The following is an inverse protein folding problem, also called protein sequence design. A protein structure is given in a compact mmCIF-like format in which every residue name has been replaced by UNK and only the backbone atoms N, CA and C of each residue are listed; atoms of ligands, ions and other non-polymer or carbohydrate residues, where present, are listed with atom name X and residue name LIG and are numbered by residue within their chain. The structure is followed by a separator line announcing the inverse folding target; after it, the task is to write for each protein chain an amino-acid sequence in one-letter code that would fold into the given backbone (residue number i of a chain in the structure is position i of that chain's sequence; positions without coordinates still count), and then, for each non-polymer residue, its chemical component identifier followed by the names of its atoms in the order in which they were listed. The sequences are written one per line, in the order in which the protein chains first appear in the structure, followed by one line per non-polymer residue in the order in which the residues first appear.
data_IF_412324598608
#
_entry.id   IF_412324598608
#
_cell.length_a   1.000
_cell.length_b   1.000
_cell.length_c   1.000
_cell.angle_alpha   90.00
_cell.angle_beta   90.00
_cell.angle_gamma   90.00
#
_symmetry.space_group_name_H-M   'P 1'
#
loop_
_entity.id
_entity.type
_entity.pdbx_description
1 polymer ?
#
# COMPACT_ATOMS: atom_id res chain seq x y z
N UNK A 1 -18.10 13.46 -17.13
CA UNK A 1 -17.66 13.14 -15.66
C UNK A 1 -16.51 13.21 -15.65
N UNK A 2 -15.61 14.61 -15.09
CA UNK A 2 -14.43 14.99 -14.71
C UNK A 2 -14.28 14.97 -13.51
N UNK A 3 -12.65 14.21 -12.78
CA UNK A 3 -12.43 14.03 -11.32
C UNK A 3 -11.09 15.15 -11.35
N UNK A 4 -10.56 15.67 -10.82
CA UNK A 4 -9.55 16.15 -9.50
C UNK A 4 -8.43 15.18 -9.68
N UNK A 5 -6.83 15.26 -10.27
CA UNK A 5 -6.30 13.82 -9.96
C UNK A 5 -5.59 14.25 -8.91
N UNK A 6 -4.68 12.76 -8.20
CA UNK A 6 -4.31 13.43 -6.70
C UNK A 6 -3.07 14.41 -7.63
N UNK A 7 -2.13 14.98 -7.34
CA UNK A 7 -0.68 16.16 -7.33
C UNK A 7 0.45 15.03 -7.93
N UNK A 8 0.65 14.11 -7.28
CA UNK A 8 1.54 13.13 -7.40
C UNK A 8 1.54 12.70 -9.14
N UNK A 9 0.30 12.44 -9.21
CA UNK A 9 -0.07 11.84 -10.97
C UNK A 9 0.76 12.69 -11.94
N UNK A 10 1.22 14.02 -11.27
CA UNK A 10 2.24 14.53 -12.73
C UNK A 10 3.55 14.15 -12.51
N UNK A 11 3.74 13.76 -11.58
CA UNK A 11 5.33 12.72 -11.30
C UNK A 11 5.27 11.54 -11.91
N UNK A 12 4.41 11.00 -12.59
CA UNK A 12 4.29 9.91 -13.03
C UNK A 12 5.16 9.10 -14.02
N UNK A 13 6.08 8.44 -13.93
CA UNK A 13 7.15 8.35 -15.15
C UNK A 13 7.26 6.27 -15.12
N UNK A 14 8.34 6.46 -16.15
CA UNK A 14 8.85 4.86 -16.33
C UNK A 14 9.66 4.33 -15.07
N UNK A 15 10.07 5.06 -14.40
CA UNK A 15 11.42 4.76 -13.61
C UNK A 15 10.90 4.08 -12.18
N UNK A 16 9.24 4.36 -11.67
CA UNK A 16 9.05 4.74 -10.52
C UNK A 16 7.92 3.72 -10.57
N UNK A 17 7.63 2.31 -9.86
CA UNK A 17 6.67 1.77 -9.47
C UNK A 17 5.86 2.61 -8.51
N UNK A 18 5.26 3.04 -9.31
CA UNK A 18 3.66 3.97 -8.63
C UNK A 18 2.15 2.82 -8.59
N UNK A 19 2.42 1.82 -8.23
CA UNK A 19 1.51 0.77 -8.60
C UNK A 19 1.39 -0.04 -7.40
N UNK A 20 0.28 -0.87 -6.59
CA UNK A 20 0.39 -2.05 -5.55
C UNK A 20 -0.42 -3.18 -6.65
N UNK A 21 -0.39 -4.35 -6.23
CA UNK A 21 -0.91 -5.38 -6.38
C UNK A 21 -1.59 -5.72 -5.84
N UNK A 22 -2.95 -6.38 -5.19
CA UNK A 22 -3.75 -7.38 -4.59
C UNK A 22 -3.91 -8.37 -5.32
N UNK A 23 -3.11 -9.39 -4.67
CA UNK A 23 -3.32 -10.65 -4.97
C UNK A 23 -4.27 -11.79 -4.04
N UNK A 24 -5.70 -12.03 -4.35
CA UNK A 24 -6.57 -12.57 -3.53
C UNK A 24 -6.74 -14.26 -3.74
N UNK A 25 -6.43 -14.91 -3.39
CA UNK A 25 -5.93 -16.34 -3.35
C UNK A 25 -7.76 -17.12 -3.43
N UNK A 26 -8.11 -17.21 -4.03
CA UNK A 26 -9.44 -18.17 -3.75
C UNK A 26 -9.26 -19.75 -3.14
N UNK A 27 -10.38 -20.22 -2.85
CA UNK A 27 -10.06 -21.26 -2.44
C UNK A 27 -10.22 -22.67 -3.61
N UNK A 28 -10.82 -22.09 -4.47
CA UNK A 28 -10.80 -22.94 -5.73
C UNK A 28 -10.44 -21.95 -7.06
N UNK A 29 -9.86 -22.78 -8.21
CA UNK A 29 -9.68 -22.22 -9.38
C UNK A 29 -10.25 -21.70 -9.73
N UNK A 30 -9.74 -19.72 -10.16
CA UNK A 30 -10.97 -19.05 -10.73
C UNK A 30 -11.45 -19.42 -12.29
N UNK A 31 -12.93 -18.94 -12.41
CA UNK A 31 -13.35 -18.84 -13.52
C UNK A 31 -13.27 -17.02 -14.02
N UNK A 32 -12.52 -17.25 -15.06
CA UNK A 32 -12.19 -15.83 -15.83
C UNK A 32 -13.27 -15.45 -16.43
N UNK A 33 -14.49 -15.90 -17.02
CA UNK A 33 -15.46 -15.47 -18.02
C UNK A 33 -16.28 -15.06 -16.47
N UNK A 34 -16.70 -15.55 -15.94
CA UNK A 34 -17.10 -15.24 -14.62
C UNK A 34 -16.59 -13.70 -13.61
N UNK A 35 -15.07 -14.07 -13.57
CA UNK A 35 -14.38 -12.76 -12.89
C UNK A 35 -14.57 -11.43 -14.25
N UNK A 36 -14.37 -11.61 -15.23
CA UNK A 36 -14.67 -10.57 -16.58
C UNK A 36 -16.35 -10.21 -16.01
N UNK A 37 -17.22 -11.13 -16.18
CA UNK A 37 -18.53 -10.17 -15.43
C UNK A 37 -18.56 -9.50 -14.34
N UNK A 38 -17.90 -10.17 -13.34
CA UNK A 38 -18.18 -9.54 -11.95
C UNK A 38 -17.83 -8.14 -12.15
N UNK A 39 -16.18 -7.93 -12.76
CA UNK A 39 -15.64 -6.75 -12.70
C UNK A 39 -16.35 -5.23 -13.53
N UNK A 40 -17.05 -5.80 -14.46
CA UNK A 40 -17.91 -4.78 -15.27
C UNK A 40 -18.52 -4.55 -14.83
N UNK A 41 -19.41 -5.52 -14.16
CA UNK A 41 -20.86 -5.08 -12.88
C UNK A 41 -20.26 -4.62 -11.46
N UNK A 42 -19.43 -4.88 -11.24
CA UNK A 42 -18.75 -3.96 -10.31
C UNK A 42 -18.51 -2.53 -10.67
N UNK A 43 -17.96 -2.43 -11.73
CA UNK A 43 -17.14 -1.18 -12.38
C UNK A 43 -18.43 -0.01 -12.46
N UNK A 44 -19.86 -0.51 -12.57
CA UNK A 44 -21.10 0.45 -12.47
C UNK A 44 -21.07 1.15 -11.56
N UNK A 45 -20.87 0.93 -10.61
CA UNK A 45 -21.22 1.43 -9.00
C UNK A 45 -19.73 2.48 -8.75
N UNK A 46 -18.75 2.10 -9.70
CA UNK A 46 -17.05 3.14 -9.66
C UNK A 46 -16.89 3.62 -10.33
N UNK A 47 -17.61 4.27 -11.14
CA UNK A 47 -17.31 5.78 -12.21
C UNK A 47 -15.68 6.03 -11.88
N UNK A 48 -15.63 6.76 -10.87
CA UNK A 48 -14.16 7.30 -10.26
C UNK A 48 -12.88 5.92 -10.58
N UNK A 49 -13.86 5.04 -10.68
CA UNK A 49 -11.99 4.02 -11.36
C UNK A 49 -12.15 3.74 -12.59
N UNK A 50 -13.32 4.37 -13.34
CA UNK A 50 -13.38 4.36 -14.83
C UNK A 50 -13.11 5.39 -15.81
N UNK A 51 -11.91 5.61 -15.20
CA UNK A 51 -11.16 7.03 -15.93
C UNK A 51 -9.55 6.90 -16.57
N UNK A 52 -9.39 7.54 -17.32
CA UNK A 52 -8.30 8.01 -18.05
C UNK A 52 -7.65 9.48 -18.03
N UNK A 53 -6.62 9.69 -17.31
CA UNK A 53 -5.78 11.02 -17.33
C UNK A 53 -5.80 11.93 -18.85
N UNK A 54 -5.80 12.75 -18.88
CA UNK A 54 -5.62 13.92 -20.30
C UNK A 54 -5.31 15.00 -19.61
N UNK A 55 -4.27 15.36 -20.71
CA UNK A 55 -3.84 17.05 -20.09
C UNK A 55 -4.91 17.91 -20.93
N UNK A 56 -5.78 18.84 -19.83
CA UNK A 56 -6.29 19.97 -20.36
C UNK A 56 -5.44 21.60 -19.56
N UNK A 57 -4.75 22.11 -21.57
CA UNK A 57 -3.52 23.19 -20.88
C UNK A 57 -2.33 23.04 -20.03
N UNK A 58 -2.23 23.56 -18.96
CA UNK A 58 -1.20 22.87 -17.86
C UNK A 58 -1.86 22.52 -17.15
N UNK A 59 -3.30 21.53 -16.67
CA UNK A 59 -3.51 20.62 -15.94
C UNK A 59 -3.88 19.43 -16.48
N UNK A 60 -3.70 18.46 -15.66
CA UNK A 60 -4.50 16.91 -15.76
C UNK A 60 -5.92 16.93 -15.15
N UNK A 61 -6.49 16.27 -15.90
CA UNK A 61 -7.83 15.62 -15.86
C UNK A 61 -8.24 14.65 -15.71
N UNK A 62 -8.83 14.26 -14.77
CA UNK A 62 -9.00 12.72 -14.87
C UNK A 62 -10.82 12.47 -15.44
N UNK A 63 -10.92 11.83 -16.70
CA UNK A 63 -11.96 11.66 -17.82
C UNK A 63 -12.53 10.62 -17.44
N UNK A 64 -13.79 10.40 -17.48
CA UNK A 64 -14.61 9.15 -17.04
C UNK A 64 -14.41 8.42 -18.34
N UNK A 65 -13.83 7.29 -18.92
CA UNK A 65 -13.57 6.50 -19.72
C UNK A 65 -14.49 5.24 -19.91
N UNK A 66 -15.27 5.25 -20.80
CA UNK A 66 -16.28 4.15 -21.19
C UNK A 66 -16.10 2.62 -21.68
N UNK A 67 -14.68 2.96 -21.83
CA UNK A 67 -13.86 1.58 -22.30
C UNK A 67 -14.05 0.50 -20.98
N UNK A 68 -14.07 -0.71 -21.55
CA UNK A 68 -14.51 -1.57 -20.72
C UNK A 68 -13.03 -1.69 -19.31
N UNK A 69 -13.32 -1.44 -18.16
CA UNK A 69 -12.22 -2.51 -17.13
C UNK A 69 -11.32 -3.56 -17.91
N UNK A 70 -10.16 -3.66 -18.04
CA UNK A 70 -9.20 -4.60 -18.41
C UNK A 70 -9.26 -5.60 -17.66
N UNK A 71 -9.71 -6.70 -18.11
CA UNK A 71 -9.02 -8.22 -17.05
C UNK A 71 -8.77 -9.24 -18.29
N UNK A 72 -7.14 -9.53 -17.43
CA UNK A 72 -6.98 -11.13 -18.06
C UNK A 72 -6.80 -12.10 -17.34
N UNK A 73 -6.37 -12.75 -18.53
CA UNK A 73 -7.04 -14.81 -17.98
C UNK A 73 -5.20 -15.00 -17.71
N UNK A 74 -4.38 -14.04 -17.08
CA UNK A 74 -3.13 -14.27 -16.79
C UNK A 74 -2.75 -13.26 -15.69
N UNK A 75 -1.66 -13.48 -15.20
CA UNK A 75 -1.03 -12.47 -13.67
C UNK A 75 -0.15 -11.63 -14.76
N UNK A 76 -0.10 -11.30 -15.73
CA UNK A 76 0.62 -10.27 -16.44
C UNK A 76 0.66 -8.61 -16.08
N UNK A 77 1.54 -8.46 -15.79
CA UNK A 77 1.52 -6.70 -15.58
C UNK A 77 1.82 -6.06 -16.54
N UNK A 78 1.04 -4.76 -16.92
CA UNK A 78 0.19 -3.77 -17.60
C UNK A 78 0.93 -2.10 -17.53
N UNK A 79 1.18 -1.57 -18.44
CA UNK A 79 1.42 0.13 -17.99
C UNK A 79 0.03 0.22 -17.56
N UNK A 80 -0.27 1.20 -16.62
CA UNK A 80 -1.56 1.60 -16.55
C UNK A 80 -1.92 3.09 -17.18
N UNK A 81 -3.04 3.48 -17.47
CA UNK A 81 -2.89 4.69 -18.07
C UNK A 81 -2.28 4.47 -19.47
N UNK A 82 -2.07 3.36 -20.09
CA UNK A 82 -1.71 2.92 -21.63
C UNK A 82 -2.59 2.19 -22.11
N UNK A 83 -2.78 2.28 -23.70
CA UNK A 83 -3.54 1.23 -24.63
C UNK A 83 -4.12 -0.21 -24.13
N UNK A 84 -2.22 -0.80 -23.91
CA UNK A 84 -3.02 -2.00 -22.77
C UNK A 84 -3.54 -1.99 -21.91
N UNK A 85 -3.86 -1.09 -21.27
CA UNK A 85 -4.73 -1.16 -20.10
C UNK A 85 -6.06 0.12 -20.38
N UNK A 86 -6.22 0.04 -21.39
CA UNK A 86 -7.69 0.79 -22.50
C UNK A 86 -7.58 2.19 -21.87
N UNK A 87 -6.38 3.13 -21.06
CA UNK A 87 -6.12 4.37 -20.85
C UNK A 87 -6.69 4.08 -19.18
N UNK A 88 -7.00 3.13 -18.26
CA UNK A 88 -7.06 3.21 -17.62
C UNK A 88 -6.08 2.76 -16.67
N UNK A 89 -6.34 3.63 -15.10
CA UNK A 89 -5.30 3.82 -13.74
C UNK A 89 -5.40 2.12 -12.47
N UNK A 90 -6.18 1.33 -13.53
CA UNK A 90 -6.66 -0.04 -12.92
C UNK A 90 -6.62 -1.41 -13.67
N UNK A 91 -5.95 -2.73 -13.51
CA UNK A 91 -6.26 -3.69 -13.89
C UNK A 91 -6.86 -4.81 -13.44
N UNK A 92 -7.30 -5.82 -13.75
CA UNK A 92 -7.43 -7.00 -13.04
C UNK A 92 -6.97 -8.24 -13.87
N UNK A 93 -6.76 -9.74 -13.41
CA UNK A 93 -6.05 -10.48 -13.74
C UNK A 93 -6.85 -11.89 -13.18
N UNK A 94 -6.32 -12.97 -13.27
CA UNK A 94 -6.83 -14.19 -12.74
C UNK A 94 -5.62 -14.86 -13.31
N UNK A 95 -4.62 -16.17 -12.45
CA UNK A 95 -4.17 -16.86 -12.70
C UNK A 95 -4.46 -18.20 -11.53
N UNK A 96 -4.71 -19.53 -11.88
CA UNK A 96 -4.91 -20.64 -10.92
C UNK A 96 -6.11 -20.15 -10.20
N UNK A 97 -6.14 -20.09 -9.28
CA UNK A 97 -6.62 -19.91 -8.00
C UNK A 97 -6.81 -18.31 -7.55
N UNK A 98 -5.70 -17.52 -7.86
CA UNK A 98 -5.92 -16.28 -7.55
C UNK A 98 -6.10 -15.00 -8.55
N UNK A 99 -7.15 -13.65 -8.03
CA UNK A 99 -7.13 -12.65 -8.59
C UNK A 99 -6.72 -11.61 -8.87
N UNK A 100 -6.00 -10.72 -9.25
CA UNK A 100 -5.34 -9.72 -9.15
C UNK A 100 -6.16 -8.32 -9.49
N UNK A 101 -5.46 -7.58 -8.49
CA UNK A 101 -6.06 -6.46 -8.76
C UNK A 101 -4.81 -5.46 -8.85
N UNK A 102 -4.20 -4.52 -9.67
CA UNK A 102 -3.34 -3.90 -10.40
C UNK A 102 -3.89 -2.67 -10.32
N UNK A 103 -4.05 -1.74 -9.49
CA UNK A 103 -3.98 -0.04 -9.13
C UNK A 103 -2.96 0.89 -8.67
N UNK A 104 -2.90 1.77 -9.82
CA UNK A 104 -2.14 2.86 -9.75
C UNK A 104 -2.24 3.81 -8.14
N UNK A 105 -1.12 4.19 -7.78
CA UNK A 105 -1.12 5.03 -6.59
C UNK A 105 -1.66 6.28 -6.09
N UNK A 106 -1.80 6.75 -7.78
CA UNK A 106 -2.23 8.43 -7.81
C UNK A 106 -3.52 8.00 -8.04
N UNK A 107 -3.74 6.97 -8.55
CA UNK A 107 -5.60 6.79 -8.18
C UNK A 107 -6.29 6.38 -6.97
N UNK A 108 -5.94 5.56 -6.55
CA UNK A 108 -6.31 5.17 -4.63
C UNK A 108 -5.37 4.17 -4.30
N UNK A 109 -5.48 4.71 -2.88
CA UNK A 109 -4.56 3.19 -1.81
C UNK A 109 -5.13 2.26 -1.64
N UNK A 110 -4.78 0.90 -1.13
CA UNK A 110 -5.38 -0.19 -0.57
C UNK A 110 -6.88 0.63 0.03
N UNK A 111 -7.23 1.26 1.14
CA UNK A 111 -8.49 1.48 1.45
C UNK A 111 -9.60 2.18 0.64
N UNK A 112 -9.02 2.94 0.00
CA UNK A 112 -9.72 3.13 -1.21
C UNK A 112 -10.08 2.40 -2.47
N UNK A 113 -9.46 0.87 -2.73
CA UNK A 113 -9.72 0.25 -3.32
C UNK A 113 -10.49 -1.31 -2.89
N UNK A 114 -10.70 -1.19 -1.21
CA UNK A 114 -11.33 -2.39 -0.89
C UNK A 114 -12.61 -2.22 -0.79
N UNK A 115 -13.22 -1.15 -1.35
CA UNK A 115 -14.90 -1.69 -1.62
C UNK A 115 -15.13 -1.75 -2.90
N UNK A 116 -14.24 -1.85 -3.49
CA UNK A 116 -14.16 -1.97 -4.93
C UNK A 116 -13.99 -3.77 -5.10
N UNK A 117 -13.05 -3.83 -4.27
CA UNK A 117 -12.83 -5.49 -4.17
C UNK A 117 -13.94 -6.18 -3.61
N UNK A 118 -14.23 -5.84 -2.38
CA UNK A 118 -15.37 -6.38 -1.97
C UNK A 118 -16.50 -6.55 -2.84
N UNK A 119 -17.13 -5.60 -3.45
CA UNK A 119 -18.46 -5.68 -4.74
C UNK A 119 -17.89 -6.40 -5.14
N UNK A 120 -16.56 -6.70 -6.36
CA UNK A 120 -16.52 -7.48 -7.25
C UNK A 120 -16.26 -8.82 -6.80
N UNK A 121 -16.00 -9.38 -5.59
CA UNK A 121 -15.64 -10.47 -5.10
C UNK A 121 -17.24 -11.36 -4.56
N UNK A 122 -17.54 -10.40 -3.67
CA UNK A 122 -19.56 -10.80 -3.67
C UNK A 122 -20.26 -10.83 -5.36
N UNK A 123 -20.02 -10.28 -6.04
CA UNK A 123 -20.87 -10.56 -7.01
C UNK A 123 -20.15 -12.02 -8.01
N UNK A 124 -18.83 -12.27 -7.99
CA UNK A 124 -18.55 -13.40 -8.58
C UNK A 124 -18.92 -14.60 -7.43
N UNK A 125 -18.66 -14.76 -6.09
CA UNK A 125 -18.67 -15.42 -5.08
C UNK A 125 -20.81 -16.07 -4.97
N UNK A 126 -21.49 -14.79 -5.07
CA UNK A 126 -22.74 -14.79 -4.87
C UNK A 126 -23.26 -15.69 -6.27
N UNK A 127 -22.75 -15.47 -7.39
CA UNK A 127 -22.93 -16.28 -8.69
C UNK A 127 -22.15 -17.55 -8.95
N UNK A 128 -21.27 -17.53 -7.91
CA UNK A 128 -20.94 -18.85 -8.57
C UNK A 128 -21.05 -20.22 -7.18
N UNK A 129 -21.48 -19.63 -6.16
CA UNK A 129 -21.30 -20.48 -5.18
C UNK A 129 -23.04 -19.69 -4.26
N UNK A 130 -23.51 -19.40 -4.69
CA UNK A 130 -24.44 -18.52 -3.99
C UNK A 130 -24.82 -17.34 -2.85
N UNK A 131 -25.91 -16.96 -2.47
CA UNK A 131 -25.58 -16.11 -1.21
C UNK A 131 -25.48 -16.46 0.71
N UNK A 132 -26.18 -17.42 0.35
CA UNK A 132 -25.77 -18.07 1.93
C UNK A 132 -24.63 -17.65 2.54
N UNK A 133 -24.72 -16.44 4.25
CA UNK A 133 -23.94 -16.54 5.00
C UNK A 133 -22.56 -15.31 4.54
N UNK A 134 -23.43 -14.63 3.05
CA UNK A 134 -22.83 -13.56 2.70
C UNK A 134 -23.40 -12.43 3.52
N UNK A 135 -22.95 -11.38 3.86
CA UNK A 135 -23.50 -9.97 4.13
C UNK A 135 -23.02 -9.43 3.44
N UNK A 136 -24.73 -8.59 3.19
CA UNK A 136 -24.53 -7.22 2.21
C UNK A 136 -24.44 -5.67 2.39
N UNK A 137 -24.33 -5.28 4.09
CA UNK A 137 -24.95 -4.02 4.69
C UNK A 137 -23.61 -3.07 4.26
N UNK A 138 -22.59 -3.68 4.04
CA UNK A 138 -21.37 -3.01 3.78
C UNK A 138 -20.43 -3.05 2.54
N UNK A 139 -21.46 -3.98 1.68
CA UNK A 139 -21.30 -4.19 -0.01
C UNK A 139 -21.57 -3.13 -0.39
N UNK A 140 -21.07 -2.47 -1.44
CA UNK A 140 -21.53 -1.74 -2.02
C UNK A 140 -22.44 -2.07 -3.33
N UNK A 141 -23.82 -2.14 -3.59
CA UNK A 141 -24.31 -3.07 -4.58
C UNK A 141 -24.59 -2.19 -5.87
N UNK A 142 -23.97 -2.80 -7.66
CA UNK A 142 -24.00 -1.65 -8.57
C UNK A 142 -25.23 -0.98 -8.41
N UNK A 143 -26.28 -0.78 -8.00
CA UNK A 143 -27.63 0.07 -7.84
C UNK A 143 -27.45 0.80 -7.28
N UNK A 144 -26.39 0.78 -5.65
CA UNK A 144 -26.42 1.83 -4.70
C UNK A 144 -26.36 3.03 -4.79
N UNK A 145 -26.61 3.90 -4.47
CA UNK A 145 -25.86 5.32 -4.66
C UNK A 145 -24.50 5.58 -4.21
N UNK A 146 -24.15 6.58 -5.30
CA UNK A 146 -22.40 7.30 -4.98
C UNK A 146 -22.74 8.28 -4.11
N UNK A 147 -21.88 8.17 -3.49
CA UNK A 147 -22.26 9.25 -2.28
C UNK A 147 -20.99 9.98 -2.42
N UNK A 148 -21.13 11.53 -2.15
CA UNK A 148 -20.10 12.03 -2.79
C UNK A 148 -18.75 12.95 -2.18
N UNK A 149 -18.39 12.01 -0.85
CA UNK A 149 -18.00 11.47 -0.19
C UNK A 149 -16.32 10.29 -0.55
N UNK A 150 -16.70 10.07 -1.63
CA UNK A 150 -16.29 8.89 -2.11
C UNK A 150 -14.91 9.17 -3.17
N UNK A 151 -15.42 10.29 -3.93
CA UNK A 151 -15.33 10.58 -5.29
C UNK A 151 -14.37 12.27 -5.00
N UNK A 152 -15.04 13.01 -3.88
CA UNK A 152 -14.48 14.96 -4.09
C UNK A 152 -13.35 14.63 -3.48
N UNK A 153 -12.12 15.36 -4.26
CA UNK A 153 -10.94 16.06 -4.30
C UNK A 153 -10.74 16.35 -2.58
N UNK A 154 -9.83 15.24 -1.80
CA UNK A 154 -10.08 15.57 -0.14
C UNK A 154 -8.92 16.80 -0.02
N UNK A 155 -8.29 17.35 -0.83
CA UNK A 155 -6.89 18.20 -0.40
C UNK A 155 -7.51 19.15 -0.80
N UNK A 156 -7.37 20.41 0.62
CA UNK A 156 -7.86 21.89 0.15
C UNK A 156 -7.16 22.49 -0.61
N UNK A 157 -7.59 23.25 -0.95
CA UNK A 157 -6.74 24.59 -2.65
C UNK A 157 -5.73 25.22 -2.06
N UNK A 158 -5.25 25.05 -0.71
CA UNK A 158 -4.43 25.91 -0.01
C UNK A 158 -4.31 26.00 1.28
N UNK A 159 -3.18 26.54 1.93
CA UNK A 159 -2.63 25.37 2.87
C UNK A 159 -3.64 25.51 4.53
N UNK A 160 -4.08 24.68 4.58
CA UNK A 160 -4.78 24.13 6.57
C UNK A 160 -3.75 24.68 7.25
N UNK A 161 -4.74 25.61 8.52
CA UNK A 161 -4.22 26.05 9.38
C UNK A 161 -3.88 24.86 10.72
N UNK A 162 -2.70 25.40 11.27
CA UNK A 162 -2.28 24.56 12.40
C UNK A 162 -2.20 25.40 13.68
N UNK A 163 -2.49 25.04 14.69
CA UNK A 163 -2.72 25.59 16.09
C UNK A 163 -1.32 25.80 16.62
N UNK A 164 -0.75 25.06 16.53
CA UNK A 164 1.06 24.99 16.99
C UNK A 164 2.11 24.82 15.32
N UNK A 165 3.04 25.18 15.87
CA UNK A 165 4.28 25.28 14.80
C UNK A 165 4.77 23.73 15.14
N UNK A 166 4.42 22.77 13.95
CA UNK A 166 4.99 21.21 14.10
C UNK A 166 6.17 21.34 13.82
N UNK A 167 7.36 20.74 14.19
CA UNK A 167 8.64 20.74 13.22
C UNK A 167 8.74 19.41 12.98
N UNK A 168 8.89 18.87 11.81
CA UNK A 168 8.68 17.55 11.71
C UNK A 168 10.17 17.34 11.80
N UNK A 169 10.15 16.08 12.53
CA UNK A 169 11.88 16.11 12.99
C UNK A 169 12.28 15.72 11.74
N UNK A 170 13.85 16.13 11.96
CA UNK A 170 14.81 15.89 10.88
C UNK A 170 15.08 14.70 11.06
N UNK A 171 15.52 13.47 9.60
CA UNK A 171 15.22 12.11 9.45
C UNK A 171 17.10 12.55 9.44
N UNK A 172 18.03 11.21 10.21
CA UNK A 172 19.05 11.15 10.05
C UNK A 172 19.44 11.28 8.48
N UNK A 173 20.62 12.17 8.62
CA UNK A 173 21.63 11.87 6.92
C UNK A 173 22.00 11.08 6.62
N UNK A 174 22.29 9.93 7.51
CA UNK A 174 23.09 8.32 7.25
C UNK A 174 21.96 7.34 8.13
N UNK A 175 21.30 6.77 7.35
CA UNK A 175 20.96 5.23 8.19
C UNK A 175 21.62 3.87 7.45
N UNK A 176 21.61 2.90 8.34
CA UNK A 176 21.74 1.17 8.36
C UNK A 176 21.08 0.87 6.76
N UNK A 177 22.23 0.89 6.22
CA UNK A 177 22.00 0.42 4.55
C UNK A 177 22.11 -1.23 5.04
N UNK A 178 21.18 -2.31 4.01
CA UNK A 178 21.33 -3.48 3.62
C UNK A 178 22.89 -3.87 3.04
N UNK A 179 23.02 -5.42 3.42
CA UNK A 179 24.30 -5.66 2.41
C UNK A 179 23.70 -6.57 1.30
N UNK A 180 24.01 -5.79 0.22
CA UNK A 180 23.41 -5.76 -1.15
C UNK A 180 24.01 -7.06 -1.69
N UNK A 181 25.05 -8.01 -0.88
CA UNK A 181 25.11 -9.16 -1.04
C UNK A 181 24.42 -10.10 -0.51
N UNK A 182 23.43 -9.82 0.25
CA UNK A 182 22.48 -10.91 0.86
C UNK A 182 21.72 -10.88 -0.08
N UNK A 183 21.50 -10.62 -1.32
CA UNK A 183 20.73 -10.66 -2.69
C UNK A 183 21.48 -11.57 -3.56
N UNK A 184 20.92 -12.85 -4.27
CA UNK A 184 21.74 -13.11 -5.00
C UNK A 184 21.40 -13.14 -6.90
N UNK A 185 19.77 -12.08 -6.64
CA UNK A 185 19.31 -11.98 -8.45
C UNK A 185 18.56 -10.55 -8.34
N UNK A 186 18.58 -9.69 -9.12
CA UNK A 186 18.09 -8.63 -9.77
C UNK A 186 16.50 -9.27 -9.65
N UNK A 187 15.35 -8.18 -9.19
CA UNK A 187 14.21 -8.27 -9.09
C UNK A 187 13.41 -8.08 -8.04
N UNK A 188 11.94 -8.12 -7.90
CA UNK A 188 11.31 -7.83 -7.00
C UNK A 188 10.44 -9.38 -6.71
N UNK A 189 11.09 -10.05 -5.23
CA UNK A 189 10.64 -11.04 -4.53
C UNK A 189 9.69 -10.49 -3.33
N UNK A 190 9.07 -12.07 -3.15
CA UNK A 190 7.92 -11.75 -1.72
C UNK A 190 7.72 -13.02 -1.22
N UNK A 191 7.61 -13.12 -0.16
CA UNK A 191 7.91 -14.54 0.53
C UNK A 191 6.44 -14.22 1.85
N UNK A 192 5.63 -15.26 1.65
CA UNK A 192 4.15 -15.03 2.34
C UNK A 192 4.84 -15.86 3.23
N UNK A 193 3.96 -14.96 4.57
CA UNK A 193 4.36 -15.49 5.70
C UNK A 193 2.88 -14.99 6.17
N UNK A 194 2.62 -16.51 6.97
CA UNK A 194 1.52 -16.59 7.76
C UNK A 194 1.29 -16.70 9.27
N UNK A 195 0.72 -15.45 10.26
CA UNK A 195 0.86 -15.52 11.86
C UNK A 195 -0.47 -15.56 12.02
N UNK A 196 -0.68 -16.06 13.34
CA UNK A 196 -1.92 -16.23 14.01
C UNK A 196 -2.28 -14.64 14.87
N UNK A 197 -3.07 -13.87 14.13
CA UNK A 197 -3.64 -12.76 14.43
C UNK A 197 -3.12 -12.78 16.24
N UNK A 198 -4.00 -13.54 16.96
CA UNK A 198 -4.64 -13.62 18.32
C UNK A 198 -3.17 -13.27 19.08
N UNK A 199 -2.23 -14.36 18.49
CA UNK A 199 -0.92 -14.55 19.48
C UNK A 199 -0.08 -13.18 19.31
N UNK A 200 0.13 -12.84 17.84
CA UNK A 200 0.83 -11.77 17.52
C UNK A 200 0.17 -10.48 18.51
N UNK A 201 -1.49 -10.24 18.00
CA UNK A 201 -1.63 -9.22 18.99
C UNK A 201 -1.91 -9.22 20.42
N UNK A 202 -1.63 -10.71 21.24
CA UNK A 202 -1.68 -10.69 22.62
C UNK A 202 0.15 -10.15 23.08
N UNK A 203 1.12 -10.55 22.04
CA UNK A 203 2.40 -10.09 22.01
C UNK A 203 2.77 -8.78 22.01
N UNK A 204 1.95 -8.13 21.09
CA UNK A 204 2.23 -6.43 20.84
C UNK A 204 1.42 -5.63 21.89
N UNK A 205 0.41 -6.74 22.38
CA UNK A 205 -0.32 -5.45 23.50
C UNK A 205 0.38 -5.87 24.93
N UNK A 206 0.89 -6.46 25.22
CA UNK A 206 1.50 -7.05 26.40
C UNK A 206 3.01 -6.40 26.53
N UNK A 207 3.65 -6.19 25.36
CA UNK A 207 5.12 -5.54 25.36
C UNK A 207 4.47 -3.83 24.68
N UNK A 208 3.87 -3.31 25.22
CA UNK A 208 3.36 -1.79 25.19
C UNK A 208 3.05 -1.39 23.63
N UNK A 209 3.32 -2.45 22.77
CA UNK A 209 3.16 -2.37 21.32
C UNK A 209 1.71 -2.27 20.42
N UNK A 210 1.67 -1.75 18.99
CA UNK A 210 0.82 -2.07 18.28
C UNK A 210 1.32 -2.85 17.34
N UNK A 211 -0.12 -3.43 16.33
CA UNK A 211 1.00 -4.39 15.48
C UNK A 211 2.21 -3.60 14.07
N UNK A 212 1.91 -2.27 14.10
CA UNK A 212 3.32 -2.34 13.08
C UNK A 212 4.09 -1.50 14.31
N UNK A 213 4.04 -0.97 15.19
CA UNK A 213 5.63 -0.91 15.64
C UNK A 213 6.35 -2.18 16.42
N UNK A 214 5.02 -3.19 16.56
CA UNK A 214 5.88 -4.47 17.43
C UNK A 214 6.93 -4.93 15.89
N UNK A 215 5.97 -5.15 14.91
CA UNK A 215 6.61 -5.59 13.44
C UNK A 215 7.88 -4.97 13.21
N UNK A 216 7.80 -3.66 13.53
CA UNK A 216 8.69 -2.73 13.58
C UNK A 216 10.38 -3.11 14.41
N UNK A 217 10.08 -3.10 15.41
CA UNK A 217 11.00 -3.78 16.43
C UNK A 217 11.54 -5.06 15.83
N UNK A 218 10.32 -6.22 15.45
CA UNK A 218 10.94 -7.44 15.40
C UNK A 218 12.07 -7.09 14.32
N UNK A 219 11.75 -6.45 13.12
CA UNK A 219 12.96 -5.99 11.98
C UNK A 219 13.82 -5.61 12.24
N UNK A 220 13.49 -4.44 13.39
CA UNK A 220 14.98 -4.26 13.88
C UNK A 220 16.26 -4.97 14.69
N UNK A 221 15.59 -5.62 15.10
CA UNK A 221 16.33 -6.69 16.32
C UNK A 221 16.67 -7.82 15.14
N UNK A 222 16.08 -8.19 14.04
CA UNK A 222 16.48 -9.56 13.25
C UNK A 222 17.63 -8.73 12.25
N UNK A 223 17.70 -7.36 11.87
CA UNK A 223 18.87 -7.16 11.47
C UNK A 223 20.18 -6.26 12.52
N UNK A 224 19.68 -6.29 13.95
CA UNK A 224 20.76 -6.56 14.90
C UNK A 224 21.41 -7.99 15.05
N UNK A 225 20.39 -8.63 15.34
CA UNK A 225 21.13 -10.28 15.09
C UNK A 225 22.32 -10.52 14.39
N UNK A 226 22.36 -9.87 12.91
CA UNK A 226 22.91 -10.02 11.41
C UNK A 226 23.97 -9.44 11.84
N UNK A 227 23.89 -8.17 12.40
CA UNK A 227 25.34 -7.32 12.25
C UNK A 227 25.24 -6.68 13.58
N UNK A 228 26.31 -7.58 14.94
CA UNK A 228 26.38 -6.80 16.23
C UNK A 228 27.03 -5.35 16.11
N UNK A 229 27.42 -5.21 15.20
CA UNK A 229 28.34 -3.53 14.73
C UNK A 229 27.78 -2.85 14.02
N UNK A 230 26.50 -3.09 14.06
CA UNK A 230 25.67 -1.72 13.58
C UNK A 230 25.85 -0.58 14.37
N UNK A 231 26.54 0.19 13.89
CA UNK A 231 27.12 1.89 14.30
C UNK A 231 25.99 3.29 13.85
N UNK A 232 25.18 2.77 12.66
CA UNK A 232 24.01 3.66 12.16
C UNK A 232 22.50 3.31 12.70
N UNK A 233 21.66 4.28 12.80
CA UNK A 233 20.23 4.16 13.30
C UNK A 233 19.61 3.65 11.96
N UNK A 234 19.02 2.41 12.16
CA UNK A 234 17.39 2.16 11.32
C UNK A 234 16.68 3.31 11.08
N UNK A 235 16.13 3.40 10.14
CA UNK A 235 15.02 4.30 9.74
C UNK A 235 14.12 3.82 8.96
N UNK A 236 12.70 3.26 9.65
CA UNK A 236 11.73 2.73 9.33
C UNK A 236 10.76 3.80 8.35
N UNK A 237 9.84 3.31 7.45
CA UNK A 237 8.71 3.80 7.15
C UNK A 237 7.54 3.46 7.55
N UNK A 238 6.91 4.28 8.47
CA UNK A 238 5.22 3.28 8.73
C UNK A 238 4.23 3.52 8.00
N UNK A 239 3.78 3.31 7.41
CA UNK A 239 2.32 3.70 6.73
C UNK A 239 1.75 4.56 8.21
N UNK A 240 0.66 5.28 6.97
CA UNK A 240 -0.60 6.48 8.16
C UNK A 240 -1.06 7.14 6.91
N UNK A 241 -2.16 7.41 7.15
CA UNK A 241 -3.79 7.82 6.43
C UNK A 241 -3.89 8.88 6.60
N UNK A 242 -3.93 10.12 5.93
CA UNK A 242 -4.81 11.48 5.81
C UNK A 242 -6.68 11.32 6.46
N UNK A 243 -6.60 10.16 6.39
CA UNK A 243 -8.41 10.08 6.25
C UNK A 243 -9.27 11.14 7.42
N UNK A 244 -8.19 10.79 8.64
CA UNK A 244 -8.79 11.26 9.86
C UNK A 244 -8.65 13.01 9.95
N UNK A 245 -7.85 13.58 9.34
CA UNK A 245 -7.36 15.13 9.60
C UNK A 245 -8.09 15.40 8.26
N UNK A 246 -8.20 15.06 7.02
CA UNK A 246 -9.50 15.36 6.18
C UNK A 246 -10.59 15.31 6.37
N UNK A 247 -10.93 14.34 7.35
CA UNK A 247 -12.72 14.20 7.50
C UNK A 247 -13.33 13.54 5.96
N UNK A 248 -12.70 12.72 5.58
CA UNK A 248 -12.71 11.48 4.15
C UNK A 248 -12.98 10.59 4.38
N UNK A 249 -13.10 9.90 5.34
CA UNK A 249 -13.55 8.33 5.59
C UNK A 249 -13.60 7.48 4.67
N UNK A 250 -14.52 7.85 3.45
CA UNK A 250 -15.32 7.06 2.50
C UNK A 250 -14.60 7.31 0.86
N UNK A 251 -13.04 8.06 1.28
CA UNK A 251 -12.36 8.79 -0.28
C UNK A 251 -12.13 7.48 -0.88
N UNK A 252 -12.21 7.35 -2.06
CA UNK A 252 -11.08 6.06 -2.84
C UNK A 252 -9.79 6.50 -3.38
N UNK A 253 -9.51 8.10 -2.62
CA UNK A 253 -8.40 9.26 -3.10
C UNK A 253 -7.50 8.15 -2.57
N UNK A 254 -5.65 7.95 -3.05
CA UNK A 254 -4.57 7.98 -2.34
C UNK A 254 -4.52 8.72 -1.22
N UNK A 255 -4.38 8.49 0.13
CA UNK A 255 -4.54 9.41 0.93
C UNK A 255 -3.25 8.90 2.34
N UNK A 256 -2.22 8.06 2.08
CA UNK A 256 -0.98 7.69 2.31
C UNK A 256 -0.22 8.49 2.73
N UNK A 257 0.61 8.54 4.00
CA UNK A 257 1.39 9.10 4.04
C UNK A 257 2.59 8.19 4.64
N UNK A 258 3.63 8.40 5.25
CA UNK A 258 4.82 7.65 6.20
C UNK A 258 5.12 8.72 7.25
N UNK A 259 5.30 7.94 8.09
CA UNK A 259 5.75 8.10 9.80
C UNK A 259 7.36 7.95 9.30
N UNK A 260 8.31 8.46 9.68
CA UNK A 260 9.60 7.88 9.56
C UNK A 260 9.91 7.76 11.11
N UNK A 261 10.49 6.73 11.51
CA UNK A 261 10.55 5.94 12.59
C UNK A 261 12.41 5.74 12.70
N UNK A 262 12.60 6.61 13.81
CA UNK A 262 13.90 6.19 13.81
C UNK A 262 14.39 5.28 15.07
N UNK A 263 15.43 4.67 14.67
CA UNK A 263 15.92 3.33 15.79
C UNK A 263 17.11 3.36 15.57
N UNK A 264 17.79 4.07 16.87
CA UNK A 264 19.25 4.11 16.98
C UNK A 264 20.40 2.63 17.66
N UNK A 265 21.47 2.43 17.40
CA UNK A 265 21.91 1.49 17.75
C UNK A 265 21.61 0.89 19.04
N UNK A 266 21.85 2.19 19.97
CA UNK A 266 21.47 2.13 21.68
C UNK A 266 20.50 1.56 21.71
N UNK A 267 18.66 1.11 21.03
CA UNK A 267 17.84 0.63 21.60
C UNK A 267 17.47 -0.82 21.53
N UNK A 268 19.15 -1.22 20.87
CA UNK A 268 18.93 -3.04 20.90
C UNK A 268 19.07 -3.08 22.04
N UNK A 269 19.78 -2.68 23.16
CA UNK A 269 20.53 -3.20 24.44
C UNK A 269 18.95 -3.00 25.58
N UNK A 270 17.84 -2.68 25.29
CA UNK A 270 16.41 -2.70 25.68
C UNK A 270 15.84 -3.95 25.49
N UNK A 271 14.89 -4.34 26.46
CA UNK A 271 13.83 -5.29 26.45
C UNK A 271 12.74 -4.02 25.26
N UNK A 272 11.87 -5.85 24.73
CA UNK A 272 11.08 -5.53 23.64
C UNK A 272 10.25 -4.68 24.12
N UNK A 273 9.36 -4.15 25.25
CA UNK A 273 8.49 -3.89 25.87
C UNK A 273 9.07 -2.58 25.69
N UNK A 274 10.39 -1.64 26.17
CA UNK A 274 10.79 -0.07 25.85
C UNK A 274 11.08 -0.15 24.35
N UNK A 275 11.38 -1.40 23.39
CA UNK A 275 12.00 -1.06 22.22
C UNK A 275 10.09 -0.59 21.46
N UNK A 276 9.12 -1.01 22.11
CA UNK A 276 7.84 -0.48 21.79
C UNK A 276 7.35 0.49 22.16
N UNK A 277 7.82 0.90 23.22
CA UNK A 277 7.50 2.35 23.86
C UNK A 277 7.61 2.90 23.14
N UNK A 278 9.30 2.86 22.53
CA UNK A 278 9.96 3.67 22.10
C UNK A 278 9.29 4.47 20.40
N UNK A 279 9.39 2.92 20.01
CA UNK A 279 8.43 3.00 18.47
C UNK A 279 7.53 3.42 18.84
N UNK A 280 6.39 2.81 19.04
CA UNK A 280 5.38 3.61 19.47
C UNK A 280 5.18 5.19 19.78
N UNK A 281 5.45 5.54 20.07
CA UNK A 281 5.87 6.85 20.94
C UNK A 281 6.24 7.85 19.52
N UNK A 282 7.15 7.61 18.57
CA UNK A 282 7.70 8.26 17.36
C UNK A 282 5.77 7.95 16.29
N UNK A 283 5.35 6.44 16.65
CA UNK A 283 4.34 6.56 15.51
C UNK A 283 3.20 7.59 15.99
N UNK A 284 2.72 8.08 17.27
CA UNK A 284 2.06 8.52 17.66
C UNK A 284 1.93 10.26 17.32
N UNK A 285 3.10 10.75 18.09
CA UNK A 285 3.77 11.94 17.77
C UNK A 285 3.64 12.52 16.72
N UNK A 286 4.51 11.43 15.72
CA UNK A 286 4.45 11.73 14.21
C UNK A 286 3.44 11.94 13.19
N UNK A 287 2.48 10.66 13.57
CA UNK A 287 1.30 10.64 13.49
C UNK A 287 -0.02 11.46 13.71
N UNK A 288 0.41 12.62 14.82
CA UNK A 288 -0.77 13.00 15.02
C UNK A 288 -1.45 14.26 13.85
N UNK A 289 -2.39 14.80 14.67
CA UNK A 289 -3.24 15.86 13.58
C UNK A 289 -2.65 17.06 12.91
N UNK A 290 -1.42 17.32 13.85
CA UNK A 290 -0.61 18.68 13.46
C UNK A 290 0.27 18.49 12.60
N UNK A 291 0.78 16.98 12.69
CA UNK A 291 1.68 16.45 12.26
C UNK A 291 1.08 16.18 10.54
N UNK A 292 0.39 15.87 10.65
CA UNK A 292 -0.48 15.64 9.39
C UNK A 292 -0.74 16.54 8.47
N UNK A 293 -1.48 17.60 9.20
CA UNK A 293 -1.83 19.22 8.72
C UNK A 293 0.19 19.82 8.15
N UNK A 294 0.90 19.37 8.70
CA UNK A 294 2.16 20.08 8.65
C UNK A 294 3.00 19.06 6.86
N UNK A 295 2.41 18.09 6.94
CA UNK A 295 3.01 17.48 5.72
C UNK A 295 1.94 17.48 4.84
N UNK A 296 0.33 17.39 4.51
CA UNK A 296 -0.12 17.95 3.34
C UNK A 296 -0.04 19.36 3.11
N UNK A 297 0.46 20.31 3.93
CA UNK A 297 0.68 21.53 3.92
C UNK A 297 1.78 21.63 2.81
N UNK A 298 3.04 20.52 3.18
CA UNK A 298 4.43 20.52 2.16
C UNK A 298 4.20 19.96 0.96
N UNK A 299 3.01 19.13 0.64
CA UNK A 299 2.63 19.02 -0.72
C UNK A 299 2.11 19.79 -1.39
N UNK A 300 1.10 20.59 -0.57
CA UNK A 300 0.41 21.36 -1.18
C UNK A 300 1.48 22.98 -1.97
N UNK A 301 2.34 23.18 -1.20
CA UNK A 301 3.25 24.17 -0.61
C UNK A 301 4.10 23.68 -2.47
N UNK A 302 4.38 22.55 -2.05
CA UNK A 302 5.28 22.19 -2.89
C UNK A 302 4.53 21.57 -4.79
N UNK A 303 3.51 21.52 -4.70
CA UNK A 303 2.70 21.73 -6.14
C UNK A 303 2.69 22.77 -6.37
N UNK A 304 3.67 23.35 -7.50
CA UNK A 304 2.90 24.54 -8.28
C UNK A 304 1.64 24.41 -9.30
N UNK A 305 0.78 25.38 -8.74
CA UNK A 305 -0.94 25.44 -9.04
C UNK A 305 -0.65 25.75 -10.41
N UNK A 306 -0.63 27.13 -9.96
CA UNK A 306 -0.58 28.03 -11.07
C UNK A 306 0.74 27.90 -12.71
N UNK A 307 1.68 26.88 -12.32
CA UNK A 307 3.01 26.78 -12.99
C UNK A 307 2.56 26.37 -14.53
N UNK A 308 3.45 26.20 -15.45
CA UNK A 308 3.29 25.35 -16.57
C UNK A 308 3.00 23.85 -15.86
N UNK A 309 2.75 22.91 -17.35
CA UNK A 309 2.62 21.24 -16.97
C UNK A 309 4.33 20.74 -16.78
N UNK A 310 4.63 21.68 -17.21
CA UNK A 310 6.11 20.79 -16.87
C UNK A 310 6.70 21.21 -15.38
N UNK A 311 7.03 22.40 -15.20
CA UNK A 311 7.37 22.74 -13.95
C UNK A 311 6.42 22.00 -12.94
N UNK A 312 4.90 21.75 -12.76
CA UNK A 312 4.57 20.40 -12.17
C UNK A 312 4.86 19.19 -12.37
N UNK A 313 5.17 19.12 -13.58
CA UNK A 313 5.58 17.54 -13.62
C UNK A 313 6.93 17.33 -12.49
N UNK A 314 7.74 18.40 -12.92
CA UNK A 314 9.39 17.69 -12.43
C UNK A 314 9.24 18.36 -11.08
N UNK A 315 8.40 19.14 -9.84
CA UNK A 315 7.75 19.12 -8.49
C UNK A 315 7.61 17.98 -8.25
N UNK A 316 6.49 17.35 -8.86
CA UNK A 316 6.62 15.75 -8.34
C UNK A 316 6.88 14.87 -8.57
N UNK A 317 7.70 15.03 -9.30
CA UNK A 317 9.20 13.55 -9.53
C UNK A 317 9.95 13.86 -8.25
N UNK A 318 10.39 15.23 -8.33
CA UNK A 318 11.62 15.17 -7.18
C UNK A 318 10.78 14.96 -6.19
N UNK A 319 9.26 15.49 -5.39
CA UNK A 319 8.50 15.28 -4.57
C UNK A 319 8.46 13.78 -4.39
N UNK A 320 8.23 13.10 -5.33
CA UNK A 320 8.52 11.28 -4.86
C UNK A 320 9.38 10.82 -4.97
N UNK A 321 10.89 11.59 -5.27
CA UNK A 321 11.92 10.75 -5.88
C UNK A 321 12.42 10.76 -3.88
N UNK A 322 12.51 12.33 -3.40
CA UNK A 322 12.86 12.48 -2.08
C UNK A 322 12.27 11.53 -1.11
N UNK A 323 10.47 10.93 -1.34
CA UNK A 323 9.67 10.77 -0.03
C UNK A 323 10.57 8.49 -0.22
N UNK A 324 10.96 8.40 -1.02
CA UNK A 324 11.72 7.50 -1.28
C UNK A 324 12.67 6.69 -0.71
N UNK A 325 13.71 7.92 -0.91
CA UNK A 325 15.53 7.61 -0.33
C UNK A 325 15.69 7.49 1.02
N UNK A 326 16.77 6.92 1.49
CA UNK A 326 17.10 7.07 2.44
C UNK A 326 16.59 6.20 3.73
N UNK A 327 16.11 5.30 3.37
CA UNK A 327 14.98 4.08 4.62
C UNK A 327 15.38 2.91 4.23
N UNK A 328 15.43 2.02 5.70
CA UNK A 328 16.07 1.00 5.65
C UNK A 328 15.05 -0.41 5.38
N UNK A 329 13.72 -0.04 5.97
CA UNK A 329 12.56 -0.90 5.42
C UNK A 329 11.58 0.52 5.56
N UNK A 330 10.21 -0.73 5.10
CA UNK A 330 9.24 -0.21 5.12
C UNK A 330 7.75 -1.06 5.85
N UNK A 331 6.93 -0.72 7.03
CA UNK A 331 6.12 -1.27 6.99
C UNK A 331 4.69 -0.82 7.06
N UNK A 332 3.88 -1.70 6.16
CA UNK A 332 2.24 -1.21 5.98
C UNK A 332 1.07 -2.29 6.44
N UNK A 333 0.51 -1.54 7.20
CA UNK A 333 -0.59 -2.44 7.98
C UNK A 333 -2.68 -1.59 7.69
N UNK A 334 -3.12 -2.18 6.83
CA UNK A 334 -4.19 -1.45 6.55
C UNK A 334 -4.77 -1.82 7.35
N UNK A 335 -5.38 -2.35 8.26
CA UNK A 335 -6.22 -2.50 9.10
C UNK A 335 -6.97 -3.74 8.93
N UNK A 336 -8.03 -4.14 10.28
CA UNK A 336 -8.33 -5.03 10.34
C UNK A 336 -9.97 -5.27 8.93
N UNK A 337 -9.71 -6.04 7.87
CA UNK A 337 -11.07 -6.12 6.90
C UNK A 337 -12.57 -6.81 7.21
N UNK A 338 -12.87 -6.03 7.27
CA UNK A 338 -14.37 -7.23 7.40
C UNK A 338 -14.78 -7.52 6.09
N UNK A 339 -14.56 -8.71 5.53
CA UNK A 339 -15.00 -9.69 4.60
C UNK A 339 -16.39 -9.98 4.19
N UNK A 340 -17.32 -9.82 4.97
CA UNK A 340 -18.90 -9.76 4.66
C UNK A 340 -19.11 -10.86 4.50
N UNK A 341 -18.45 -12.56 4.99
CA UNK A 341 -18.56 -13.72 5.27
C UNK A 341 -17.81 -14.29 4.06
N UNK A 342 -16.34 -13.24 3.20
CA UNK A 342 -16.17 -13.14 1.70
C UNK A 342 -15.09 -14.34 2.09
N UNK A 343 -14.38 -14.36 3.68
CA UNK A 343 -13.38 -15.41 3.86
C UNK A 343 -13.66 -16.68 3.86
N UNK A 344 -14.77 -16.90 3.50
CA UNK A 344 -15.23 -18.89 3.73
C UNK A 344 -14.89 -18.95 2.29
N UNK A 345 -14.66 -18.33 1.29
CA UNK A 345 -13.66 -18.47 -0.60
C UNK A 345 -12.81 -17.99 -0.53
N UNK A 346 -12.00 -17.15 0.38
CA UNK A 346 -10.80 -16.71 0.24
C UNK A 346 -10.26 -17.17 1.33
N UNK A 347 -8.56 -17.82 0.46
CA UNK A 347 -7.34 -18.50 1.11
C UNK A 347 -5.97 -17.44 2.09
N UNK A 348 -6.33 -16.79 1.30
CA UNK A 348 -5.01 -15.29 2.01
C UNK A 348 -5.14 -13.90 0.92
N UNK A 349 -4.57 -13.52 1.35
CA UNK A 349 -4.52 -12.11 0.61
C UNK A 349 -3.00 -11.36 0.98
N UNK A 350 -2.51 -11.02 -0.42
CA UNK A 350 -1.42 -10.78 -0.19
C UNK A 350 -1.30 -9.00 -0.77
N UNK A 351 -0.51 -7.91 -0.61
CA UNK A 351 -0.17 -6.68 -1.41
C UNK A 351 0.59 -6.94 -1.48
N UNK A 352 1.21 -6.48 -3.03
CA UNK A 352 2.81 -5.90 -3.54
C UNK A 352 3.06 -4.55 -4.00
N UNK A 353 3.82 -4.22 -3.10
CA UNK A 353 4.34 -2.95 -3.60
C UNK A 353 6.13 -2.91 -3.70
N UNK A 354 6.39 -1.95 -4.96
CA UNK A 354 7.95 -2.29 -4.92
C UNK A 354 8.38 -0.67 -5.19
N UNK A 355 9.94 -0.01 -5.33
CA UNK A 355 10.10 1.14 -5.85
C UNK A 355 11.72 0.32 -6.44
N UNK A 356 11.49 0.88 -7.71
CA UNK A 356 12.45 1.00 -8.85
C UNK A 356 13.72 1.22 -8.32
N UNK A 357 13.80 2.30 -7.26
CA UNK A 357 15.41 2.86 -7.17
C UNK A 357 16.03 2.26 -5.43
N UNK A 358 15.27 1.82 -5.01
CA UNK A 358 15.15 1.22 -3.44
C UNK A 358 15.98 -0.23 -3.95
N UNK A 359 16.97 -0.38 -4.42
CA UNK A 359 18.10 -1.32 -3.76
C UNK A 359 18.16 -1.07 -2.71
N UNK A 360 18.12 -2.31 -2.41
CA UNK A 360 18.13 -2.78 -1.00
C UNK A 360 17.47 -2.09 0.50
N UNK A 361 15.83 -2.21 0.03
CA UNK A 361 14.73 -1.90 0.90
C UNK A 361 14.17 -3.47 1.68
N UNK A 362 13.85 -3.88 2.49
CA UNK A 362 12.54 -4.41 2.91
C UNK A 362 11.43 -3.94 3.09
N UNK A 363 10.09 -4.21 2.44
CA UNK A 363 8.84 -3.67 2.54
C UNK A 363 8.21 -4.99 3.41
N UNK A 364 7.38 -5.08 4.18
CA UNK A 364 6.32 -5.56 4.61
C UNK A 364 4.94 -5.24 4.55
N UNK A 365 3.92 -5.93 3.61
CA UNK A 365 2.87 -5.52 4.10
C UNK A 365 2.07 -6.70 4.71
N UNK A 366 0.93 -5.90 5.50
CA UNK A 366 0.37 -6.87 6.55
C UNK A 366 -0.89 -6.63 6.10
N UNK A 367 -1.86 -7.76 5.63
CA UNK A 367 -2.90 -7.55 5.25
C UNK A 367 -4.12 -8.99 6.60
N UNK A 368 -5.30 -9.08 6.38
CA UNK A 368 -6.11 -9.83 7.29
C UNK A 368 -7.24 -10.63 6.61
N UNK A 369 -6.74 -12.32 6.81
CA UNK A 369 -7.81 -12.91 6.22
C UNK A 369 -8.13 -14.30 7.30
N UNK A 370 -9.54 -13.78 7.45
CA UNK A 370 -10.00 -15.03 8.98
C UNK A 370 -9.47 -14.69 10.36
N UNK A 371 -8.84 -15.72 10.93
CA UNK A 371 -7.78 -15.38 11.99
C UNK A 371 -5.86 -14.86 11.78
N UNK A 372 -5.88 -14.96 10.79
CA UNK A 372 -4.37 -14.68 10.48
C UNK A 372 -4.28 -13.36 9.93
N UNK A 373 -2.90 -13.08 10.39
CA UNK A 373 -2.10 -12.02 9.20
C UNK A 373 -1.66 -12.73 7.85
N UNK A 374 -1.71 -12.63 7.25
CA UNK A 374 -0.94 -12.76 5.84
C UNK A 374 0.53 -11.27 5.56
N UNK A 375 1.44 -11.86 5.95
CA UNK A 375 2.34 -10.65 5.89
C UNK A 375 3.18 -11.35 4.53
N UNK A 376 3.11 -9.99 3.71
CA UNK A 376 4.36 -10.39 2.64
C UNK A 376 5.33 -9.47 2.60
N UNK A 377 6.16 -10.46 2.73
CA UNK A 377 7.82 -9.80 2.99
C UNK A 377 8.60 -10.02 1.73
N UNK A 378 9.02 -8.67 1.02
CA UNK A 378 9.22 -8.08 -0.24
C UNK A 378 10.37 -7.41 0.02
N UNK A 379 11.63 -7.84 -0.95
CA UNK A 379 12.69 -7.60 -0.89
C UNK A 379 13.34 -7.15 -2.59
N UNK A 380 14.58 -6.43 -2.91
CA UNK A 380 15.06 -6.69 -4.17
C UNK A 380 16.20 -7.35 -3.89
N UNK A 381 15.80 -8.27 -5.15
CA UNK A 381 16.99 -9.68 -5.43
C UNK A 381 16.18 -10.93 -4.43
N UNK A 382 16.43 -12.45 -4.43
CA UNK A 382 16.35 -13.51 -3.91
C UNK A 382 16.83 -13.43 -2.85
N UNK A 383 17.11 -13.86 -1.94
CA UNK A 383 17.81 -14.09 -0.40
C UNK A 383 17.03 -13.88 0.73
N UNK A 384 17.07 -15.31 1.69
CA UNK A 384 16.61 -15.65 2.69
C UNK A 384 17.34 -14.70 4.05
N UNK A 385 18.23 -14.64 3.66
CA UNK A 385 19.18 -14.06 5.16
C UNK A 385 18.16 -12.91 6.20
N UNK A 386 17.60 -11.87 5.40
CA UNK A 386 16.14 -10.88 6.21
C UNK A 386 15.48 -11.99 6.61
N UNK A 387 14.83 -12.46 5.63
CA UNK A 387 13.81 -13.62 5.77
C UNK A 387 13.73 -14.36 7.31
N UNK A 388 14.96 -15.12 7.23
CA UNK A 388 15.13 -15.94 8.03
C UNK A 388 15.29 -15.25 9.51
N UNK A 389 15.80 -14.47 9.99
CA UNK A 389 16.52 -13.49 10.84
C UNK A 389 15.31 -12.97 11.27
N UNK A 390 14.24 -12.49 10.59
CA UNK A 390 12.78 -11.84 11.05
C UNK A 390 11.99 -12.88 11.32
N UNK A 391 11.69 -14.07 11.09
CA UNK A 391 11.76 -15.07 11.54
C UNK A 391 11.76 -15.92 12.73
N UNK A 392 12.82 -15.65 12.69
CA UNK A 392 13.97 -16.67 14.25
C UNK A 392 13.30 -15.40 15.13
N UNK A 393 13.25 -13.81 15.12
CA UNK A 393 12.68 -13.26 15.66
C UNK A 393 11.16 -13.59 16.44
N UNK A 394 10.29 -13.47 15.31
CA UNK A 394 8.68 -13.58 15.32
C UNK A 394 8.83 -15.27 16.41
N UNK A 395 9.56 -16.30 16.06
CA UNK A 395 9.74 -17.51 16.75
C UNK A 395 10.23 -17.66 18.55
N UNK A 396 11.18 -16.51 18.37
CA UNK A 396 11.90 -16.22 19.89
C UNK A 396 10.96 -15.95 20.71
N UNK A 397 9.45 -15.56 20.63
CA UNK A 397 8.72 -14.96 21.11
C UNK A 397 7.12 -15.83 21.27
N UNK A 398 8.08 -17.28 20.70
CA UNK A 398 6.83 -18.24 20.98
C UNK A 398 5.55 -18.07 19.79
N UNK A 399 5.42 -17.13 19.09
CA UNK A 399 4.64 -16.95 17.81
C UNK A 399 4.52 -17.86 17.18
N UNK A 400 3.42 -18.72 16.59
CA UNK A 400 3.71 -19.42 15.65
C UNK A 400 4.08 -18.53 14.44
N UNK A 401 4.26 -18.75 12.94
CA UNK A 401 4.90 -18.67 12.05
C UNK A 401 5.06 -19.87 10.96
N UNK A 402 4.85 -19.63 9.57
CA UNK A 402 4.53 -20.64 8.63
C UNK A 402 4.64 -19.85 7.10
N UNK A 403 6.03 -19.86 6.76
CA UNK A 403 6.42 -19.55 5.26
C UNK A 403 5.55 -20.61 4.18
N UNK A 404 4.61 -19.96 3.46
CA UNK A 404 3.79 -20.78 2.53
C UNK A 404 3.89 -20.03 1.49
N UNK A 405 4.53 -19.65 0.93
CA UNK A 405 5.30 -19.13 -0.39
C UNK A 405 6.30 -18.19 -0.69
N UNK A 406 6.89 -18.63 -1.69
CA UNK A 406 8.02 -17.65 -2.36
C UNK A 406 7.92 -17.69 -3.90
N UNK A 407 7.64 -16.13 -4.27
CA UNK A 407 7.61 -15.76 -5.68
C UNK A 407 8.20 -14.57 -5.91
N UNK A 408 9.18 -14.57 -7.37
CA UNK A 408 9.60 -13.21 -8.36
C UNK A 408 8.30 -12.44 -8.88
N UNK A 409 7.77 -11.59 -8.39
CA UNK A 409 6.78 -10.46 -8.90
C UNK A 409 6.95 -9.65 -9.40
N UNK A 410 6.11 -8.88 -10.13
CA UNK A 410 6.14 -7.79 -11.65
C UNK A 410 4.96 -7.10 -10.78
N UNK A 411 5.54 -5.63 -11.42
CA UNK A 411 4.67 -4.66 -10.96
C UNK A 411 4.41 -3.99 -11.87
N UNK A 412 3.04 -3.51 -12.58
CA UNK A 412 2.73 -2.75 -13.44
C UNK A 412 3.24 -1.07 -13.21
N UNK A 413 3.19 -0.52 -14.37
CA UNK A 413 3.85 0.79 -14.25
C UNK A 413 2.56 1.97 -14.20
N UNK A 414 2.70 3.17 -14.09
CA UNK A 414 1.84 4.30 -14.68
C UNK A 414 2.62 4.53 -15.62
N UNK A 415 1.65 5.08 -16.77
CA UNK A 415 2.39 5.75 -18.06
C UNK A 415 2.94 7.40 -17.72
N UNK A 416 3.88 7.46 -18.00
CA UNK A 416 4.30 8.75 -17.97
C UNK A 416 3.34 10.05 -18.80
N UNK A 417 2.83 11.19 -17.90
CA UNK A 417 1.83 11.94 -18.50
C UNK A 417 2.86 13.09 -19.39
N UNK A 418 3.64 12.27 -20.00
CA UNK A 418 4.19 13.43 -20.78
C UNK A 418 3.26 13.12 -22.61
N UNK A 419 2.51 11.98 -22.93
CA UNK A 419 2.33 11.84 -23.52
C UNK A 419 0.71 11.53 -23.81
N UNK A 420 0.11 12.30 -22.39
CA UNK A 420 -1.36 12.84 -22.38
C UNK A 420 -1.52 14.00 -22.73
#
# INVERSE_FOLDING_TARGET
MKFKPNPLLYGANEDFYSTFRLAIRMKDIVDYELLRCSVHKAAVRYPYFCVLPKREEDNLVLHYNSSPLPVFPDDRAVTLGSEESNGHLISFGCKDNTIFIDCSHYLADGMGVEPLMKSLLYLYVSKRYGTEGLETEQIRMPDSPICDGEHIYPFPDGAMNTEEFCTLSKEPEEVYNLDPVAFDTEGLYAYHLHVPQKEMMAMASSSDGSPVSFLSVLLYRALHRLDDNMDKPVLAHVQHQYRAVLRTPMSHHSLVNYIPVTMPPRLNKWDVEKQNTVVRGQVILKGDKEADIASINRLIETFPSESPFADKRDAMARYSEKSILGKTFGISYVGKLDWCGLERYVKDLHAYIGERHTKNMLLIEVMTVGEDFSLTFMQSGRGEKYLNAFVEEIRSLHIPVSLVGEERYKLCNTASMMQC
#
